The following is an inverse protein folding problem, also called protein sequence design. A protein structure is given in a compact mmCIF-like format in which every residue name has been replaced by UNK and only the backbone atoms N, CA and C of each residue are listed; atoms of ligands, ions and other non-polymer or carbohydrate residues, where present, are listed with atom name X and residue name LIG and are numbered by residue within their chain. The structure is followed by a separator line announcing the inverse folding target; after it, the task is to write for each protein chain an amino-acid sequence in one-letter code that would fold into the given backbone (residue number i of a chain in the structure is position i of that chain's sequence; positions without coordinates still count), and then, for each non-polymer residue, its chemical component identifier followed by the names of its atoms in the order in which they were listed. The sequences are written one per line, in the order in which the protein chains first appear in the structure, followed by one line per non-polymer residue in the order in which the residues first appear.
data_IF_614691764191
#
_entry.id   IF_614691764191
#
_cell.length_a   1.000
_cell.length_b   1.000
_cell.length_c   1.000
_cell.angle_alpha   90.00
_cell.angle_beta   90.00
_cell.angle_gamma   90.00
#
_symmetry.space_group_name_H-M   'P 1'
#
loop_
_entity.id
_entity.type
_entity.pdbx_description
1 polymer ?
#
# COMPACT_ATOMS: atom_id res chain seq x y z
N UNK A 1 -29.39 -35.06 -18.00
CA UNK A 1 -28.18 -35.17 -18.78
C UNK A 1 -28.07 -33.41 -18.31
N UNK A 2 -28.81 -32.57 -18.00
CA UNK A 2 -28.82 -31.38 -18.18
C UNK A 2 -28.06 -30.60 -16.68
N UNK A 3 -27.40 -31.83 -15.90
CA UNK A 3 -26.73 -31.29 -14.37
C UNK A 3 -25.44 -30.78 -14.53
N UNK A 4 -24.89 -30.64 -15.33
CA UNK A 4 -23.36 -30.26 -15.75
C UNK A 4 -23.30 -28.58 -15.55
N UNK A 5 -23.93 -27.97 -16.43
CA UNK A 5 -24.67 -26.38 -16.53
C UNK A 5 -24.19 -26.23 -14.77
N UNK A 6 -24.77 -26.21 -13.95
CA UNK A 6 -24.27 -25.75 -12.35
C UNK A 6 -23.19 -26.29 -11.82
N UNK A 7 -22.58 -27.21 -12.39
CA UNK A 7 -21.09 -27.72 -11.96
C UNK A 7 -20.41 -26.47 -12.54
N UNK A 8 -20.46 -26.01 -14.04
CA UNK A 8 -19.85 -25.48 -14.77
C UNK A 8 -19.68 -24.15 -14.10
N UNK A 9 -20.63 -23.30 -13.92
CA UNK A 9 -21.40 -22.30 -13.11
C UNK A 9 -19.86 -21.78 -11.84
N UNK A 10 -20.12 -23.29 -11.25
CA UNK A 10 -19.54 -23.20 -9.46
C UNK A 10 -18.12 -23.55 -9.65
N UNK A 11 -17.78 -23.95 -10.96
CA UNK A 11 -16.08 -23.62 -11.32
C UNK A 11 -15.33 -22.64 -11.61
N UNK A 12 -16.26 -21.59 -12.41
CA UNK A 12 -16.20 -20.58 -12.85
C UNK A 12 -15.55 -18.88 -11.73
N UNK A 13 -15.95 -19.92 -10.81
CA UNK A 13 -16.10 -18.85 -9.16
C UNK A 13 -14.53 -19.20 -8.68
N UNK A 14 -14.25 -19.86 -8.14
CA UNK A 14 -12.52 -19.71 -7.91
C UNK A 14 -12.71 -18.42 -6.70
N UNK A 15 -11.40 -19.02 -6.38
CA UNK A 15 -10.75 -17.64 -4.75
C UNK A 15 -9.59 -17.50 -5.48
N UNK A 16 -9.23 -16.10 -5.00
CA UNK A 16 -7.79 -15.62 -4.74
C UNK A 16 -7.14 -15.06 -3.52
N UNK A 17 -6.19 -14.90 -3.25
CA UNK A 17 -5.88 -14.29 -1.98
C UNK A 17 -4.85 -12.98 -2.31
N UNK A 18 -5.07 -12.01 -2.18
CA UNK A 18 -4.07 -10.91 -2.56
C UNK A 18 -3.50 -10.19 -1.35
N UNK A 19 -2.06 -10.10 -1.52
CA UNK A 19 -0.96 -9.28 -0.62
C UNK A 19 -0.83 -8.35 -1.03
N UNK A 20 -1.48 -7.22 -0.55
CA UNK A 20 -1.74 -5.61 -1.19
C UNK A 20 -0.81 -4.97 0.22
N UNK A 21 -0.16 -4.02 -0.11
CA UNK A 21 0.43 -2.83 0.80
C UNK A 21 -0.68 -2.58 2.13
N UNK A 22 -0.38 -2.31 2.51
CA UNK A 22 -0.97 -1.18 3.88
C UNK A 22 -2.29 -0.36 3.49
N UNK A 23 -1.61 0.87 2.73
CA UNK A 23 -1.30 2.01 2.10
C UNK A 23 -2.79 1.47 0.93
N UNK A 24 -2.57 0.54 0.43
CA UNK A 24 -4.03 0.08 -0.62
C UNK A 24 -5.00 -0.38 0.10
N UNK A 25 -5.45 -0.82 0.89
CA UNK A 25 -6.35 -1.15 1.61
C UNK A 25 -8.18 -0.88 1.26
N UNK A 26 -7.78 0.62 1.45
CA UNK A 26 -9.22 1.45 0.97
C UNK A 26 -9.62 1.01 -0.25
N UNK A 27 -8.54 1.47 -1.60
CA UNK A 27 -8.91 1.08 -2.52
C UNK A 27 -9.47 -0.29 -2.64
N UNK A 28 -8.21 -1.26 -2.77
CA UNK A 28 -8.11 -2.48 -3.16
C UNK A 28 -9.46 -3.04 -2.93
N UNK A 29 -9.97 -2.76 -1.67
CA UNK A 29 -11.55 -3.40 -1.34
C UNK A 29 -12.53 -3.30 -1.96
N UNK A 30 -12.33 -1.78 -2.32
CA UNK A 30 -13.41 -1.43 -3.28
C UNK A 30 -13.45 -2.14 -4.46
N UNK A 31 -11.88 -2.18 -5.26
CA UNK A 31 -11.69 -3.03 -6.34
C UNK A 31 -12.25 -4.11 -6.18
N UNK A 32 -11.94 -4.72 -4.97
CA UNK A 32 -12.25 -6.61 -5.32
C UNK A 32 -13.96 -6.54 -4.77
N UNK A 33 -14.35 -5.44 -4.72
CA UNK A 33 -16.03 -5.40 -4.67
C UNK A 33 -16.62 -5.80 -6.33
N UNK A 34 -15.74 -4.74 -7.09
CA UNK A 34 -15.91 -4.47 -8.17
C UNK A 34 -15.53 -6.02 -8.98
N UNK A 35 -14.28 -6.49 -8.26
CA UNK A 35 -13.60 -7.78 -9.09
C UNK A 35 -15.24 -8.73 -8.91
N UNK A 36 -15.58 -8.96 -7.51
CA UNK A 36 -16.50 -9.75 -7.54
C UNK A 36 -18.17 -9.94 -8.60
N UNK A 37 -18.65 -8.37 -8.43
CA UNK A 37 -19.31 -8.17 -9.46
C UNK A 37 -19.19 -8.66 -10.84
N UNK A 38 -17.52 -8.46 -11.30
CA UNK A 38 -17.26 -8.66 -12.78
C UNK A 38 -16.97 -10.16 -13.06
N UNK A 39 -16.81 -11.32 -11.90
CA UNK A 39 -16.83 -11.98 -12.02
C UNK A 39 -17.30 -13.18 -10.96
N UNK A 40 -19.02 -13.15 -10.92
CA UNK A 40 -19.76 -14.09 -10.25
C UNK A 40 -19.23 -15.11 -9.90
N UNK A 41 -19.64 -15.59 -8.72
CA UNK A 41 -18.83 -16.53 -7.95
C UNK A 41 -17.26 -16.76 -7.42
N UNK A 42 -16.59 -15.57 -8.03
CA UNK A 42 -15.56 -15.30 -7.42
C UNK A 42 -15.18 -15.04 -6.12
N UNK A 43 -14.28 -15.21 -5.24
CA UNK A 43 -14.10 -14.60 -4.25
C UNK A 43 -12.58 -14.08 -4.04
N UNK A 44 -12.30 -13.01 -3.53
CA UNK A 44 -11.06 -12.17 -3.33
C UNK A 44 -10.97 -12.21 -1.59
N UNK A 45 -9.96 -12.80 -1.55
CA UNK A 45 -9.05 -12.39 -0.16
C UNK A 45 -7.82 -11.64 0.57
N UNK A 46 -8.10 -10.43 1.17
CA UNK A 46 -7.07 -9.66 0.76
C UNK A 46 -6.39 -9.64 2.58
N UNK A 47 -4.92 -9.61 2.53
CA UNK A 47 -3.89 -9.85 3.41
C UNK A 47 -3.18 -8.55 3.30
N UNK A 48 -3.58 -7.47 4.21
CA UNK A 48 -3.08 -5.84 4.14
C UNK A 48 -1.90 -5.98 5.40
N UNK A 49 -0.53 -5.24 4.72
CA UNK A 49 0.24 -4.96 5.75
C UNK A 49 1.58 -4.51 5.16
N UNK A 50 2.23 -4.06 5.59
CA UNK A 50 4.00 -3.14 4.92
C UNK A 50 4.33 -4.38 3.81
N UNK A 51 4.71 -3.60 2.98
CA UNK A 51 5.03 -4.53 1.93
C UNK A 51 6.53 -5.41 2.03
N UNK A 52 7.13 -4.95 2.86
CA UNK A 52 8.69 -5.70 3.79
C UNK A 52 8.22 -7.14 4.42
N UNK A 53 7.03 -6.86 5.44
CA UNK A 53 6.35 -8.23 5.79
C UNK A 53 5.53 -9.05 4.90
N UNK A 54 4.88 -8.42 3.60
CA UNK A 54 4.19 -9.19 2.61
C UNK A 54 5.57 -10.03 2.12
N UNK A 55 6.44 -9.65 1.56
CA UNK A 55 7.51 -10.07 0.78
C UNK A 55 8.42 -11.05 2.06
N UNK A 56 8.38 -10.85 2.85
CA UNK A 56 8.86 -11.66 3.84
C UNK A 56 8.25 -13.14 3.88
N UNK A 57 6.92 -13.20 4.55
CA UNK A 57 5.83 -14.18 4.73
C UNK A 57 5.92 -14.74 2.96
N UNK A 58 5.67 -14.35 1.64
CA UNK A 58 5.89 -14.69 0.11
C UNK A 58 6.76 -15.41 0.32
N UNK A 59 8.06 -15.65 0.53
CA UNK A 59 9.42 -15.72 0.92
C UNK A 59 9.77 -17.46 1.60
N UNK A 60 8.53 -16.74 2.83
CA UNK A 60 8.49 -18.23 3.52
C UNK A 60 7.40 -19.45 3.14
N UNK A 61 7.05 -19.29 2.54
CA UNK A 61 6.23 -20.07 1.63
C UNK A 61 4.66 -19.77 1.49
N UNK A 62 4.20 -18.43 2.19
CA UNK A 62 2.91 -18.09 2.20
C UNK A 62 1.84 -18.46 0.87
N UNK A 63 1.04 -18.87 1.29
CA UNK A 63 -0.03 -18.72 -0.19
C UNK A 63 -0.26 -17.69 -0.61
N UNK A 64 -0.51 -16.74 -1.79
CA UNK A 64 -0.78 -15.89 -2.12
C UNK A 64 -0.81 -15.94 -3.55
N UNK A 65 -1.81 -15.44 -4.57
CA UNK A 65 -1.76 -15.57 -5.83
C UNK A 65 -1.66 -13.73 -6.49
N UNK A 66 -1.80 -13.07 -5.90
CA UNK A 66 -1.22 -11.83 -6.31
C UNK A 66 -0.41 -10.85 -5.30
N UNK A 67 0.24 -10.19 -5.74
CA UNK A 67 0.87 -9.18 -4.58
C UNK A 67 1.54 -8.27 -5.19
N UNK A 68 0.84 -6.61 -4.62
CA UNK A 68 0.67 -5.25 -4.70
C UNK A 68 1.85 -4.82 -3.76
N UNK A 69 2.63 -3.91 -4.32
CA UNK A 69 3.94 -3.31 -3.05
C UNK A 69 3.56 -2.05 -3.58
N UNK A 70 4.29 -1.03 -2.30
CA UNK A 70 4.27 0.30 -2.56
C UNK A 70 5.84 0.74 -2.89
N UNK A 71 6.29 -0.59 -3.11
CA UNK A 71 7.66 0.27 -3.96
C UNK A 71 8.27 -0.53 -4.59
N UNK A 72 9.17 -0.36 -5.55
CA UNK A 72 9.93 -1.38 -6.69
C UNK A 72 10.70 -2.35 -5.78
N UNK A 73 11.64 -2.33 -4.99
CA UNK A 73 12.62 -2.83 -4.09
C UNK A 73 12.40 -3.88 -3.46
N UNK A 74 10.85 -3.82 -2.79
CA UNK A 74 10.18 -5.21 -1.96
C UNK A 74 9.83 -5.63 -3.44
N UNK A 75 9.16 -5.74 -4.52
CA UNK A 75 8.69 -6.45 -5.67
C UNK A 75 9.90 -6.80 -6.20
N UNK A 76 11.16 -6.47 -5.99
CA UNK A 76 12.16 -6.84 -7.12
C UNK A 76 12.67 -7.88 -5.85
N UNK A 77 12.53 -8.16 -4.58
CA UNK A 77 12.94 -9.02 -3.44
C UNK A 77 12.48 -10.08 -3.82
N UNK A 78 10.70 -10.05 -4.40
CA UNK A 78 9.63 -11.44 -4.93
C UNK A 78 10.05 -11.61 -6.21
N UNK A 79 10.89 -10.87 -6.84
CA UNK A 79 11.23 -11.46 -8.45
C UNK A 79 12.31 -12.21 -8.09
N UNK A 80 13.65 -12.08 -7.23
CA UNK A 80 14.89 -12.52 -7.20
C UNK A 80 14.47 -13.83 -6.05
N UNK A 81 13.64 -13.88 -5.36
CA UNK A 81 13.42 -14.85 -4.81
C UNK A 81 12.53 -15.95 -5.89
N UNK A 82 12.18 -15.73 -7.32
CA UNK A 82 11.95 -16.37 -8.27
C UNK A 82 9.99 -16.91 -8.25
N UNK A 83 9.07 -15.66 -7.47
CA UNK A 83 8.37 -15.87 -7.08
C UNK A 83 7.18 -15.45 -8.06
N UNK A 84 7.58 -14.53 -8.96
CA UNK A 84 6.64 -14.11 -9.93
C UNK A 84 6.23 -15.02 -11.11
N UNK A 85 5.10 -14.68 -11.69
CA UNK A 85 4.86 -15.63 -12.90
C UNK A 85 4.57 -14.93 -13.82
N UNK A 86 5.52 -13.49 -14.11
CA UNK A 86 5.47 -12.63 -15.28
C UNK A 86 6.40 -11.59 -14.20
N UNK A 87 6.15 -10.64 -15.15
CA UNK A 87 7.19 -9.29 -14.63
C UNK A 87 5.94 -8.42 -14.27
N UNK A 88 6.52 -7.62 -13.05
CA UNK A 88 5.53 -6.82 -12.32
C UNK A 88 5.16 -5.59 -13.36
N UNK A 89 3.51 -4.95 -13.33
CA UNK A 89 3.63 -4.23 -13.61
C UNK A 89 3.14 -2.87 -12.62
N UNK A 90 4.02 -1.82 -13.12
CA UNK A 90 3.39 -0.56 -12.22
C UNK A 90 2.22 0.17 -12.47
N UNK A 91 1.23 0.70 -11.36
CA UNK A 91 0.02 0.65 -11.43
C UNK A 91 -0.37 1.97 -10.99
N UNK A 92 0.47 2.30 -9.80
CA UNK A 92 0.31 3.68 -9.29
C UNK A 92 1.44 4.13 -8.92
N UNK A 93 1.63 5.68 -8.09
CA UNK A 93 2.67 6.17 -7.26
C UNK A 93 1.82 7.17 -5.63
N UNK A 94 2.47 7.35 -5.34
CA UNK A 94 2.20 7.98 -4.01
C UNK A 94 3.18 8.78 -3.27
N UNK A 95 2.80 10.27 -2.18
CA UNK A 95 3.91 10.83 -2.17
C UNK A 95 3.27 10.99 -0.63
N UNK A 96 5.13 11.50 0.19
CA UNK A 96 4.66 11.03 1.47
C UNK A 96 4.08 12.29 1.77
N UNK A 97 3.29 12.53 3.25
CA UNK A 97 3.23 13.54 3.83
C UNK A 97 3.17 13.93 5.20
N UNK A 98 3.22 14.97 5.69
CA UNK A 98 2.91 15.04 7.96
C UNK A 98 1.50 14.63 8.17
N UNK A 99 1.45 13.86 8.69
CA UNK A 99 -0.06 13.54 8.99
C UNK A 99 -0.02 14.43 11.12
N UNK A 100 -0.56 15.40 11.23
CA UNK A 100 -0.41 15.42 12.77
C UNK A 100 -2.15 15.27 13.41
N UNK A 101 -2.55 16.15 14.21
CA UNK A 101 -3.49 15.80 14.78
C UNK A 101 -4.53 17.05 14.26
N UNK A 102 -5.93 17.00 14.30
CA UNK A 102 -6.73 18.33 13.46
C UNK A 102 -6.66 19.64 14.28
N UNK A 103 -6.61 20.47 12.74
CA UNK A 103 -6.08 21.71 13.34
C UNK A 103 -4.56 22.03 13.75
N UNK A 104 -3.42 21.20 13.50
CA UNK A 104 -2.04 21.31 13.73
C UNK A 104 -1.87 21.62 14.70
N UNK A 105 -1.78 21.46 16.13
CA UNK A 105 -1.78 22.11 17.46
C UNK A 105 -0.50 22.74 17.67
N UNK A 106 0.52 21.54 17.01
CA UNK A 106 1.73 21.88 17.19
C UNK A 106 3.18 22.52 16.02
N UNK A 107 1.76 23.54 15.16
CA UNK A 107 1.98 24.32 14.05
C UNK A 107 3.06 23.94 13.71
N UNK A 108 3.46 22.53 12.96
CA UNK A 108 4.45 21.79 12.37
C UNK A 108 4.03 22.38 10.68
N UNK A 109 5.41 23.28 9.90
CA UNK A 109 5.28 23.36 8.93
C UNK A 109 5.98 22.87 7.67
N UNK A 110 7.42 22.25 8.24
CA UNK A 110 7.94 21.84 7.80
C UNK A 110 8.27 20.52 8.00
N UNK A 111 9.11 19.61 7.31
CA UNK A 111 10.01 17.84 7.19
C UNK A 111 11.01 19.15 8.89
N UNK A 112 11.50 20.14 8.65
CA UNK A 112 12.59 20.27 9.78
C UNK A 112 12.16 20.71 10.91
N UNK A 113 10.60 20.90 10.81
CA UNK A 113 9.84 21.13 12.15
C UNK A 113 9.75 19.61 12.94
N UNK A 114 10.14 18.70 12.49
CA UNK A 114 9.51 17.50 13.20
C UNK A 114 11.16 16.73 14.10
N UNK A 115 12.42 17.82 13.75
CA UNK A 115 13.20 17.94 14.54
C UNK A 115 12.92 18.44 16.08
N UNK A 116 12.41 19.34 16.15
CA UNK A 116 11.82 19.84 17.49
C UNK A 116 11.74 18.76 18.93
N UNK A 117 12.79 19.80 20.10
CA UNK A 117 12.79 18.78 21.39
C UNK A 117 11.14 18.16 21.68
N UNK A 118 10.94 17.24 22.05
CA UNK A 118 9.65 16.93 23.13
C UNK A 118 8.18 16.94 22.32
N UNK A 119 8.78 16.58 20.42
CA UNK A 119 7.97 16.10 19.88
C UNK A 119 8.02 14.47 19.38
N UNK A 120 6.94 14.01 19.85
CA UNK A 120 6.49 12.56 19.35
C UNK A 120 6.20 12.13 18.21
N UNK A 121 7.38 12.19 17.20
CA UNK A 121 7.31 11.44 15.77
C UNK A 121 7.67 10.10 15.69
N UNK A 122 6.74 9.46 14.55
CA UNK A 122 6.45 7.95 14.70
C UNK A 122 6.75 8.16 12.95
N UNK A 123 7.38 6.92 12.08
CA UNK A 123 7.75 6.77 11.15
C UNK A 123 7.51 5.25 10.73
N UNK A 124 7.73 5.42 9.48
CA UNK A 124 7.97 3.78 9.04
C UNK A 124 9.31 3.17 9.44
N UNK A 125 9.30 2.13 9.63
CA UNK A 125 10.92 1.42 9.66
C UNK A 125 11.38 1.25 8.39
N UNK A 126 13.19 1.26 8.01
CA UNK A 126 13.30 1.63 6.90
C UNK A 126 13.31 0.70 6.01
N UNK A 127 12.99 -0.65 6.19
CA UNK A 127 13.37 -1.52 4.94
C UNK A 127 11.59 -1.73 4.49
N UNK A 128 10.58 -0.71 5.30
CA UNK A 128 9.18 -0.32 4.56
C UNK A 128 9.18 0.31 3.69
N UNK A 129 8.23 0.19 2.69
CA UNK A 129 8.18 1.52 1.53
C UNK A 129 8.53 2.83 1.97
N UNK A 130 7.41 3.37 2.69
CA UNK A 130 7.22 5.08 3.25
C UNK A 130 8.45 5.34 4.34
N UNK A 131 8.91 3.89 5.15
CA UNK A 131 10.42 4.12 5.87
C UNK A 131 11.20 4.48 4.72
N UNK A 132 11.52 3.62 3.98
CA UNK A 132 12.75 4.20 2.99
C UNK A 132 12.20 5.08 1.76
N UNK A 133 11.40 5.92 1.38
CA UNK A 133 11.25 6.82 1.40
C UNK A 133 11.18 7.90 2.18
N UNK A 134 11.22 8.15 3.66
CA UNK A 134 11.33 8.68 4.35
C UNK A 134 12.96 9.04 4.70
N UNK A 135 13.70 7.91 4.58
CA UNK A 135 15.39 8.15 4.62
C UNK A 135 16.00 9.00 3.43
N UNK A 136 15.33 8.73 1.67
CA UNK A 136 15.53 9.72 0.76
C UNK A 136 15.66 10.93 1.06
N UNK A 137 14.42 11.39 1.64
CA UNK A 137 14.16 12.83 2.46
C UNK A 137 14.77 13.06 3.12
N UNK A 138 15.30 12.18 4.33
CA UNK A 138 16.51 12.42 5.12
C UNK A 138 17.87 13.25 4.71
N UNK A 139 18.06 12.10 3.30
CA UNK A 139 19.65 12.36 2.84
C UNK A 139 19.34 13.56 2.17
N UNK A 140 18.67 13.55 1.10
CA UNK A 140 18.59 14.99 0.53
C UNK A 140 18.38 16.06 1.22
N UNK A 141 17.97 16.37 2.22
CA UNK A 141 18.17 17.43 2.93
C UNK A 141 18.75 17.50 4.11
N UNK A 142 19.48 16.48 4.38
CA UNK A 142 20.26 16.22 5.58
C UNK A 142 19.79 16.73 7.47
N UNK A 143 18.43 16.72 6.89
CA UNK A 143 17.58 16.35 8.24
C UNK A 143 17.51 15.24 8.75
N UNK A 144 17.64 14.73 9.84
CA UNK A 144 17.84 13.45 10.70
C UNK A 144 16.90 13.22 11.64
N UNK A 145 15.69 12.91 11.35
CA UNK A 145 14.52 12.20 12.36
C UNK A 145 15.20 11.88 13.78
N UNK A 146 13.91 12.15 14.71
CA UNK A 146 14.80 10.97 16.01
C UNK A 146 13.57 10.26 16.54
N UNK A 147 12.84 9.54 15.68
CA UNK A 147 11.50 9.06 15.92
C UNK A 147 11.39 8.13 17.41
N UNK A 148 10.41 8.56 18.05
CA UNK A 148 10.25 7.63 18.77
C UNK A 148 9.87 6.47 19.20
N UNK A 149 8.74 6.05 17.45
CA UNK A 149 9.07 4.73 17.17
C UNK A 149 9.09 4.79 15.68
N UNK A 150 9.95 2.98 15.23
CA UNK A 150 9.70 3.13 13.77
C UNK A 150 8.23 1.79 13.66
N UNK A 151 7.50 2.07 12.78
CA UNK A 151 6.61 1.04 12.44
C UNK A 151 6.66 0.40 11.49
N UNK A 152 6.39 -0.94 11.51
CA UNK A 152 6.37 -2.06 10.41
C UNK A 152 4.98 -2.03 9.16
N UNK A 153 4.26 -0.77 9.39
CA UNK A 153 3.78 -0.32 7.82
C UNK A 153 2.63 0.81 8.24
N UNK A 154 2.55 1.39 7.16
CA UNK A 154 1.89 2.55 7.20
C UNK A 154 1.21 3.27 8.04
N UNK A 155 -0.10 2.12 7.85
CA UNK A 155 -1.63 2.00 8.82
C UNK A 155 -0.93 2.46 10.16
N UNK A 156 -0.49 1.42 10.78
CA UNK A 156 0.79 1.93 12.00
C UNK A 156 0.97 3.20 12.24
N UNK A 157 1.31 3.40 11.41
CA UNK A 157 2.01 5.28 11.93
C UNK A 157 0.68 5.67 11.91
N UNK A 158 -0.08 6.13 11.04
CA UNK A 158 -1.08 6.68 11.01
C UNK A 158 -1.86 6.79 12.34
N UNK A 159 -2.33 5.63 12.84
CA UNK A 159 -2.76 4.97 14.19
C UNK A 159 -2.33 5.51 15.34
N UNK A 160 -0.92 5.81 15.39
CA UNK A 160 -0.16 6.78 16.32
C UNK A 160 -0.64 7.94 16.27
N UNK A 161 -0.51 8.51 15.21
CA UNK A 161 -1.12 9.66 15.46
C UNK A 161 -2.35 10.12 15.21
N UNK A 162 -4.01 9.12 14.88
CA UNK A 162 -5.00 9.27 15.29
C UNK A 162 -5.59 9.11 16.61
N UNK A 163 -4.76 8.16 17.22
CA UNK A 163 -5.11 7.99 18.47
C UNK A 163 -4.45 8.77 19.86
N UNK A 164 -3.66 10.19 18.96
CA UNK A 164 -2.56 10.83 19.61
C UNK A 164 -1.62 10.44 21.05
N UNK A 165 -1.27 9.12 20.29
CA UNK A 165 0.35 8.19 20.81
C UNK A 165 1.19 9.04 20.22
N UNK A 166 0.80 9.69 19.04
CA UNK A 166 2.10 10.43 18.46
C UNK A 166 1.48 11.99 18.05
N UNK A 167 2.81 12.70 17.76
CA UNK A 167 2.19 14.53 17.37
C UNK A 167 2.22 14.77 16.06
N UNK A 168 2.90 13.51 15.23
CA UNK A 168 3.24 13.81 13.97
C UNK A 168 4.15 12.48 13.44
N UNK A 169 3.38 12.26 12.50
CA UNK A 169 3.80 10.71 11.47
C UNK A 169 4.17 10.86 10.00
N UNK A 170 5.18 10.27 9.37
CA UNK A 170 5.09 10.53 8.08
C UNK A 170 4.08 9.26 7.52
N UNK A 171 3.31 9.87 6.48
CA UNK A 171 2.61 8.60 6.25
C UNK A 171 2.40 9.05 4.48
N UNK A 172 1.58 8.50 3.65
CA UNK A 172 1.27 8.75 2.26
C UNK A 172 0.09 9.73 1.96
N UNK A 173 -0.04 10.84 1.12
CA UNK A 173 -0.88 11.51 0.74
C UNK A 173 -2.02 10.69 0.70
N UNK A 174 -2.24 9.29 -0.07
CA UNK A 174 -3.81 9.00 0.34
C UNK A 174 -4.25 8.28 1.77
N UNK A 175 -3.43 8.26 2.97
CA UNK A 175 -3.41 7.81 3.70
C UNK A 175 -3.81 8.86 4.57
N UNK A 176 -3.52 10.13 4.38
CA UNK A 176 -4.14 11.11 5.45
C UNK A 176 -5.40 11.49 4.35
N UNK A 177 -5.33 11.57 3.45
CA UNK A 177 -6.95 11.69 2.70
C UNK A 177 -8.12 10.56 3.26
N UNK A 178 -7.65 9.77 2.94
CA UNK A 178 -8.55 7.96 3.93
C UNK A 178 -9.02 8.72 5.39
N UNK A 179 -8.19 9.18 5.84
CA UNK A 179 -8.28 9.91 6.99
C UNK A 179 -9.31 10.60 7.76
N UNK A 180 -9.33 11.34 6.30
CA UNK A 180 -10.45 12.48 6.97
C UNK A 180 -9.95 13.18 7.99
N UNK A 181 -11.30 13.89 8.16
CA UNK A 181 -11.04 14.64 9.54
C UNK A 181 -10.33 14.37 10.54
N UNK A 182 -10.06 12.86 11.11
CA UNK A 182 -9.03 12.46 11.59
C UNK A 182 -7.32 12.66 12.24
N UNK A 183 -7.28 13.41 10.77
CA UNK A 183 -5.40 14.13 10.81
C UNK A 183 -5.78 15.49 10.29
N UNK A 184 -4.63 16.15 10.02
CA UNK A 184 -4.54 17.18 8.94
C UNK A 184 -2.52 17.08 8.59
N UNK A 185 -3.24 17.28 7.26
CA UNK A 185 -1.88 16.96 6.32
C UNK A 185 -0.98 18.01 6.53
N UNK A 186 0.33 18.47 6.24
CA UNK A 186 1.27 19.18 6.01
C UNK A 186 1.94 18.38 5.19
N UNK A 187 1.90 19.08 4.07
CA UNK A 187 2.44 18.75 2.59
C UNK A 187 4.38 19.26 2.72
N UNK A 188 5.04 18.87 2.23
CA UNK A 188 6.29 19.55 2.17
C UNK A 188 7.26 19.09 0.58
N UNK A 189 7.86 20.39 0.41
CA UNK A 189 8.37 20.11 -0.70
C UNK A 189 9.23 18.99 -0.86
N UNK A 190 10.14 18.77 -0.03
CA UNK A 190 10.89 17.63 -0.48
C UNK A 190 10.57 16.21 -0.70
N UNK A 191 9.47 16.09 -0.19
CA UNK A 191 8.64 14.64 -0.94
C UNK A 191 8.68 14.04 -2.13
N UNK A 192 8.21 15.55 -3.06
CA UNK A 192 8.98 15.16 -4.20
C UNK A 192 9.90 14.07 -4.93
N UNK A 193 10.95 14.45 -4.06
CA UNK A 193 12.37 13.72 -4.70
C UNK A 193 12.22 11.80 -3.86
N UNK A 194 11.07 11.65 -3.40
CA UNK A 194 10.97 10.58 -2.67
C UNK A 194 9.68 9.81 -3.08
N UNK A 195 8.78 9.83 -4.27
CA UNK A 195 7.98 9.08 -4.56
C UNK A 195 7.69 7.78 -4.89
N UNK A 196 6.99 7.26 -4.35
CA UNK A 196 6.96 5.34 -4.45
C UNK A 196 6.45 5.28 -5.65
N UNK A 197 6.55 4.05 -6.38
CA UNK A 197 5.79 3.62 -7.42
C UNK A 197 5.59 2.64 -7.02
N UNK A 198 3.99 2.01 -7.52
CA UNK A 198 3.61 0.92 -6.96
C UNK A 198 3.49 -0.28 -7.65
N UNK A 199 4.26 -1.22 -7.67
CA UNK A 199 4.15 -2.54 -8.76
C UNK A 199 2.97 -4.06 -8.09
N UNK A 200 2.53 -4.29 -9.06
CA UNK A 200 1.91 -5.43 -8.78
C UNK A 200 2.07 -6.50 -10.37
N UNK A 201 1.98 -7.68 -9.33
CA UNK A 201 2.32 -8.88 -10.43
C UNK A 201 1.58 -10.28 -9.97
N UNK A 202 1.12 -11.19 -10.41
CA UNK A 202 0.73 -12.33 -10.61
C UNK A 202 1.67 -13.45 -9.71
N UNK A 203 1.65 -14.46 -8.71
CA UNK A 203 2.52 -14.93 -8.28
C UNK A 203 2.36 -16.28 -9.09
N UNK A 204 3.89 -17.08 -8.77
CA UNK A 204 4.01 -18.30 -9.80
C UNK A 204 3.16 -19.21 -9.03
N UNK A 205 3.03 -19.53 -7.91
CA UNK A 205 2.46 -20.64 -6.70
C UNK A 205 1.31 -20.48 -7.06
N UNK A 206 0.49 -19.40 -7.86
CA UNK A 206 -0.56 -19.39 -7.62
C UNK A 206 -1.54 -20.58 -8.51
N UNK A 207 -2.63 -21.44 -7.97
CA UNK A 207 -3.87 -22.53 -8.62
C UNK A 207 -4.44 -21.58 -9.33
N UNK A 208 -4.91 -20.43 -9.25
CA UNK A 208 -5.88 -19.25 -10.40
C UNK A 208 -5.08 -18.33 -10.91
N UNK A 209 -4.12 -18.89 -11.68
CA UNK A 209 -3.51 -17.70 -12.61
C UNK A 209 -4.41 -17.24 -13.24
N UNK A 210 -5.39 -17.85 -14.00
CA UNK A 210 -6.37 -16.59 -14.97
C UNK A 210 -6.85 -15.44 -14.14
N UNK A 211 -7.84 -16.09 -13.14
CA UNK A 211 -8.30 -15.32 -12.10
C UNK A 211 -7.18 -14.39 -11.08
N UNK A 212 -6.35 -14.52 -10.93
CA UNK A 212 -5.14 -13.31 -10.25
C UNK A 212 -5.14 -12.32 -11.68
N UNK A 213 -5.22 -12.98 -12.87
CA UNK A 213 -4.67 -11.90 -14.13
C UNK A 213 -5.85 -11.21 -13.77
N UNK A 214 -7.25 -11.94 -13.95
CA UNK A 214 -7.80 -10.58 -13.98
C UNK A 214 -7.73 -9.58 -12.96
N UNK A 215 -7.64 -10.00 -11.91
CA UNK A 215 -7.70 -8.87 -10.73
C UNK A 215 -6.40 -7.95 -11.37
N UNK A 216 -5.26 -8.32 -11.61
CA UNK A 216 -4.54 -7.68 -11.94
C UNK A 216 -4.78 -6.67 -13.27
N UNK A 217 -5.34 -7.00 -14.12
CA UNK A 217 -6.55 -6.17 -15.47
C UNK A 217 -7.59 -5.27 -14.27
N UNK A 218 -7.62 -5.50 -13.57
CA UNK A 218 -9.05 -4.56 -13.40
C UNK A 218 -8.02 -3.87 -12.42
N UNK A 219 -7.04 -3.93 -11.81
CA UNK A 219 -6.12 -2.59 -11.10
C UNK A 219 -5.69 -1.91 -12.26
N UNK A 220 -5.06 -2.37 -12.99
CA UNK A 220 -3.89 -1.74 -14.34
C UNK A 220 -5.06 -0.78 -15.28
N UNK A 221 -6.63 -1.63 -15.49
CA UNK A 221 -7.51 -0.76 -16.41
C UNK A 221 -8.25 0.50 -16.12
N UNK A 222 -9.18 0.63 -16.42
CA UNK A 222 -9.46 2.02 -16.58
C UNK A 222 -10.51 1.84 -15.28
N UNK A 223 -11.08 1.49 -15.29
CA UNK A 223 -12.07 0.96 -14.18
C UNK A 223 -11.46 1.13 -12.26
N UNK A 224 -9.87 0.04 -12.55
CA UNK A 224 -9.16 0.37 -11.45
C UNK A 224 -8.46 1.83 -11.17
N UNK A 225 -7.64 2.23 -12.19
CA UNK A 225 -6.71 3.53 -12.24
C UNK A 225 -8.21 4.75 -11.62
N UNK A 226 -9.27 4.74 -12.08
CA UNK A 226 -10.53 5.06 -11.50
C UNK A 226 -10.69 5.74 -10.35
N UNK A 227 -10.93 4.14 -9.53
CA UNK A 227 -11.00 4.47 -8.05
C UNK A 227 -9.54 4.86 -7.38
N UNK A 228 -8.56 4.00 -7.88
CA UNK A 228 -6.90 5.05 -7.68
C UNK A 228 -6.74 6.25 -7.44
N UNK A 229 -7.02 6.75 -8.53
CA UNK A 229 -6.83 7.94 -8.80
C UNK A 229 -8.19 8.87 -7.74
N UNK A 230 -9.30 8.84 -7.74
CA UNK A 230 -10.07 9.14 -6.65
C UNK A 230 -9.66 9.20 -5.24
N UNK A 231 -8.97 7.76 -5.06
CA UNK A 231 -8.28 8.15 -3.43
C UNK A 231 -7.25 8.78 -3.37
N UNK A 232 -6.65 9.55 -4.11
CA UNK A 232 -5.35 10.30 -4.59
C UNK A 232 -3.91 9.84 -4.30
N UNK A 233 -4.39 8.46 -5.67
CA UNK A 233 -2.47 7.87 -6.36
C UNK A 233 -2.74 8.51 -7.42
N UNK A 234 -1.45 8.90 -7.67
CA UNK A 234 -1.15 9.42 -9.50
C UNK A 234 -0.37 8.15 -9.80
N UNK A 235 -0.60 8.37 -11.09
CA UNK A 235 0.15 7.23 -12.07
C UNK A 235 1.55 7.29 -11.89
N UNK A 236 1.85 5.89 -12.21
CA UNK A 236 3.12 5.43 -11.91
C UNK A 236 4.35 6.68 -12.84
#
# INVERSE_FOLDING_TARGET
ASSSAPAMTAEAGGKIIVFAAASLKKTFTDIGEQFKTENPGASVEFSFAGSSDLVTQLTQGAPADVFASADTKNMDKAAQAGLLAGDPVNFASNTLTIAVAPGNPKKIASFKDLTQQGLNVVVCAPQVPCGSATQKVEEATGVTLNPVSEESSVSDVLNKVTTGQADAGIVYVTDAIGAGDKVAAVAFPEAAGAVNTYPIAVLKGSENQELARKFVDLVTGESGQKVLNAAGFAKP
#
